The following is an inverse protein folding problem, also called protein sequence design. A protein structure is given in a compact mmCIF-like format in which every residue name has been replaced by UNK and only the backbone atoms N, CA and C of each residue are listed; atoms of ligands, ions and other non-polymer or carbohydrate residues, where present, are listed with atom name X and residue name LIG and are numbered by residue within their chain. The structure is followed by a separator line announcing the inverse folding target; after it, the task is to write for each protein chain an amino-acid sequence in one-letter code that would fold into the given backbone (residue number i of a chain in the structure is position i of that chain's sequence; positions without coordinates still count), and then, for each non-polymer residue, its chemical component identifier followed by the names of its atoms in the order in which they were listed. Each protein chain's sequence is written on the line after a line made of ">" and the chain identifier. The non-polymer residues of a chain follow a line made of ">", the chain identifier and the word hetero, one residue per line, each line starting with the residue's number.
data_IF_246875700499
#
_entry.id   IF_246875700499
#
_cell.length_a   1.000
_cell.length_b   1.000
_cell.length_c   1.000
_cell.angle_alpha   90.00
_cell.angle_beta   90.00
_cell.angle_gamma   90.00
#
_symmetry.space_group_name_H-M   'P 1'
#
loop_
_entity.id
_entity.type
_entity.pdbx_description
1 polymer ?
2 water ?
#
# COMPACT_ATOMS: atom_id res chain seq x y z
N UNK A 23 -41.30 -12.96 5.49
CA UNK A 23 -41.78 -11.53 5.54
C UNK A 23 -40.60 -10.56 5.57
N UNK A 24 -39.59 -10.81 6.40
CA UNK A 24 -38.28 -10.11 6.30
C UNK A 24 -37.56 -10.49 5.00
N UNK A 25 -37.93 -11.60 4.38
CA UNK A 25 -37.27 -12.15 3.17
C UNK A 25 -37.44 -11.22 1.98
N UNK A 26 -38.61 -10.60 1.86
CA UNK A 26 -38.94 -9.60 0.80
C UNK A 26 -37.91 -8.47 0.76
N UNK A 27 -37.30 -8.15 1.90
CA UNK A 27 -36.35 -7.03 1.96
C UNK A 27 -34.93 -7.46 1.73
N UNK A 28 -34.63 -8.76 1.82
CA UNK A 28 -33.20 -9.18 1.77
C UNK A 28 -32.55 -8.81 0.42
N UNK A 29 -33.31 -8.86 -0.65
CA UNK A 29 -32.82 -8.60 -2.01
C UNK A 29 -32.42 -7.13 -2.14
N UNK A 30 -33.24 -6.27 -1.60
CA UNK A 30 -32.92 -4.82 -1.48
C UNK A 30 -31.66 -4.61 -0.59
N UNK A 31 -31.56 -5.32 0.51
CA UNK A 31 -30.39 -5.24 1.39
C UNK A 31 -29.14 -5.58 0.59
N UNK A 32 -29.22 -6.63 -0.22
CA UNK A 32 -28.01 -7.11 -0.94
C UNK A 32 -27.66 -6.14 -2.06
N UNK A 33 -28.65 -5.61 -2.73
CA UNK A 33 -28.33 -4.68 -3.82
C UNK A 33 -27.63 -3.46 -3.20
N UNK A 34 -28.20 -2.91 -2.11
CA UNK A 34 -27.59 -1.67 -1.52
C UNK A 34 -26.17 -2.01 -1.05
N UNK A 35 -25.98 -3.18 -0.45
CA UNK A 35 -24.67 -3.59 0.05
C UNK A 35 -23.71 -3.62 -1.14
N UNK A 36 -24.11 -4.24 -2.24
CA UNK A 36 -23.18 -4.46 -3.38
C UNK A 36 -22.88 -3.12 -4.03
N UNK A 37 -23.88 -2.25 -4.16
CA UNK A 37 -23.59 -0.94 -4.76
C UNK A 37 -22.70 -0.14 -3.83
N UNK A 38 -22.90 -0.27 -2.52
CA UNK A 38 -22.10 0.49 -1.57
C UNK A 38 -20.68 -0.08 -1.60
N UNK A 39 -20.60 -1.41 -1.69
CA UNK A 39 -19.30 -2.10 -1.85
C UNK A 39 -18.50 -1.45 -2.96
N UNK A 40 -19.11 -1.23 -4.11
CA UNK A 40 -18.37 -0.70 -5.29
C UNK A 40 -17.93 0.71 -5.01
N UNK A 41 -18.83 1.52 -4.45
CA UNK A 41 -18.45 2.89 -4.05
C UNK A 41 -17.28 2.83 -3.09
N UNK A 42 -17.42 2.12 -1.97
CA UNK A 42 -16.34 2.07 -0.96
C UNK A 42 -15.02 1.58 -1.59
N UNK A 43 -15.07 0.62 -2.50
CA UNK A 43 -13.88 0.09 -3.17
C UNK A 43 -13.17 1.19 -3.98
N UNK A 44 -13.90 2.06 -4.65
CA UNK A 44 -13.29 3.05 -5.55
C UNK A 44 -12.94 4.34 -4.82
N UNK A 45 -13.64 4.69 -3.73
CA UNK A 45 -13.51 6.05 -3.14
C UNK A 45 -13.15 5.96 -1.66
N UNK A 46 -13.07 4.77 -1.07
CA UNK A 46 -12.87 4.67 0.39
C UNK A 46 -14.06 5.20 1.18
N UNK A 47 -14.10 4.85 2.45
CA UNK A 47 -15.26 5.17 3.31
C UNK A 47 -15.45 6.68 3.41
N UNK A 48 -14.38 7.43 3.74
CA UNK A 48 -14.45 8.87 4.10
C UNK A 48 -15.11 9.69 2.99
N UNK A 49 -14.80 9.38 1.74
CA UNK A 49 -15.25 10.19 0.59
C UNK A 49 -16.62 9.77 0.05
N UNK A 50 -17.16 8.64 0.49
CA UNK A 50 -18.48 8.16 -0.03
C UNK A 50 -19.59 8.81 0.78
N UNK A 51 -20.61 9.30 0.08
CA UNK A 51 -21.77 9.97 0.72
C UNK A 51 -23.01 9.09 0.67
N UNK A 52 -23.92 9.31 1.62
CA UNK A 52 -25.25 8.67 1.66
C UNK A 52 -26.01 9.04 0.39
N UNK A 53 -25.78 10.25 -0.13
CA UNK A 53 -26.41 10.64 -1.41
C UNK A 53 -25.95 9.70 -2.53
N UNK A 54 -24.65 9.47 -2.65
CA UNK A 54 -24.14 8.62 -3.76
C UNK A 54 -24.66 7.20 -3.58
N UNK A 55 -24.65 6.70 -2.34
CA UNK A 55 -25.12 5.33 -2.00
C UNK A 55 -26.59 5.16 -2.44
N UNK A 56 -27.43 6.07 -1.99
CA UNK A 56 -28.86 6.09 -2.41
C UNK A 56 -29.00 6.18 -3.93
N UNK A 57 -28.20 7.01 -4.59
CA UNK A 57 -28.29 7.15 -6.07
C UNK A 57 -27.88 5.84 -6.77
N UNK A 58 -26.75 5.25 -6.41
CA UNK A 58 -26.24 4.03 -7.10
C UNK A 58 -27.12 2.83 -6.77
N UNK A 59 -27.68 2.75 -5.56
CA UNK A 59 -28.54 1.60 -5.18
C UNK A 59 -29.97 1.80 -5.71
N UNK A 60 -30.35 3.05 -6.00
CA UNK A 60 -31.77 3.41 -6.30
C UNK A 60 -32.64 3.03 -5.11
N UNK A 61 -32.21 3.39 -3.91
CA UNK A 61 -33.01 3.23 -2.69
C UNK A 61 -33.01 4.53 -1.88
N UNK A 62 -34.11 4.84 -1.21
CA UNK A 62 -34.19 6.10 -0.44
C UNK A 62 -33.44 5.89 0.87
N UNK A 63 -33.11 7.00 1.54
CA UNK A 63 -32.38 6.97 2.82
C UNK A 63 -33.13 6.11 3.84
N UNK A 64 -34.45 6.04 3.73
CA UNK A 64 -35.28 5.24 4.66
C UNK A 64 -34.94 3.75 4.51
N UNK A 65 -34.76 3.27 3.29
CA UNK A 65 -34.51 1.82 3.05
C UNK A 65 -33.08 1.43 3.45
N UNK A 66 -32.13 2.28 3.12
CA UNK A 66 -30.74 2.09 3.60
C UNK A 66 -30.76 2.05 5.11
N UNK A 67 -31.41 3.02 5.74
CA UNK A 67 -31.36 3.12 7.22
C UNK A 67 -32.09 1.94 7.83
N UNK A 68 -33.13 1.47 7.17
CA UNK A 68 -33.89 0.32 7.72
C UNK A 68 -32.95 -0.87 7.90
N UNK A 69 -32.18 -1.17 6.86
CA UNK A 69 -31.30 -2.37 6.83
C UNK A 69 -30.01 -2.10 7.62
N UNK A 70 -29.41 -0.93 7.47
CA UNK A 70 -28.04 -0.76 8.02
C UNK A 70 -27.88 0.34 9.08
N UNK A 71 -28.95 1.07 9.42
CA UNK A 71 -28.99 2.18 10.44
C UNK A 71 -28.32 3.48 9.95
N UNK A 72 -27.06 3.41 9.56
CA UNK A 72 -26.31 4.57 9.02
C UNK A 72 -25.18 4.06 8.12
N UNK A 73 -24.41 5.01 7.57
CA UNK A 73 -23.29 4.78 6.65
C UNK A 73 -22.27 3.86 7.30
N UNK A 74 -22.03 4.00 8.59
CA UNK A 74 -21.06 3.15 9.33
C UNK A 74 -21.57 1.70 9.41
N UNK A 75 -22.88 1.51 9.64
CA UNK A 75 -23.48 0.18 9.71
C UNK A 75 -23.35 -0.49 8.34
N UNK A 76 -23.56 0.30 7.30
CA UNK A 76 -23.52 -0.19 5.94
C UNK A 76 -22.09 -0.65 5.67
N UNK A 77 -21.12 0.16 6.07
CA UNK A 77 -19.69 -0.12 5.79
C UNK A 77 -19.31 -1.41 6.52
N UNK A 78 -19.74 -1.57 7.75
CA UNK A 78 -19.44 -2.82 8.49
C UNK A 78 -20.11 -4.00 7.82
N UNK A 79 -21.35 -3.85 7.34
CA UNK A 79 -22.02 -4.96 6.66
C UNK A 79 -21.24 -5.31 5.38
N UNK A 80 -20.76 -4.29 4.69
CA UNK A 80 -19.91 -4.43 3.47
C UNK A 80 -18.66 -5.23 3.80
N UNK A 81 -17.99 -4.92 4.92
CA UNK A 81 -16.75 -5.62 5.32
C UNK A 81 -17.05 -7.09 5.58
N UNK A 82 -18.17 -7.40 6.26
CA UNK A 82 -18.50 -8.82 6.55
C UNK A 82 -18.80 -9.58 5.25
N UNK A 83 -19.60 -9.00 4.36
CA UNK A 83 -19.93 -9.68 3.09
C UNK A 83 -18.64 -9.86 2.26
N UNK A 84 -17.79 -8.85 2.21
CA UNK A 84 -16.51 -8.92 1.47
C UNK A 84 -15.67 -10.05 2.02
N UNK A 85 -15.58 -10.16 3.33
CA UNK A 85 -14.81 -11.26 3.96
C UNK A 85 -15.36 -12.60 3.48
N UNK A 86 -16.67 -12.76 3.51
CA UNK A 86 -17.28 -14.04 3.10
C UNK A 86 -16.91 -14.29 1.63
N UNK A 87 -16.89 -13.25 0.80
CA UNK A 87 -16.69 -13.46 -0.67
C UNK A 87 -15.23 -13.77 -0.94
N UNK A 88 -14.33 -13.12 -0.20
CA UNK A 88 -12.92 -13.48 -0.29
C UNK A 88 -12.74 -14.95 0.08
N UNK A 89 -13.38 -15.44 1.14
CA UNK A 89 -13.14 -16.84 1.54
C UNK A 89 -13.76 -17.79 0.51
N UNK A 90 -14.89 -17.43 -0.08
CA UNK A 90 -15.47 -18.24 -1.18
C UNK A 90 -14.45 -18.37 -2.32
N UNK A 91 -13.82 -17.26 -2.66
CA UNK A 91 -12.89 -17.20 -3.81
C UNK A 91 -11.61 -17.95 -3.47
N UNK A 92 -11.07 -17.80 -2.28
CA UNK A 92 -9.83 -18.55 -1.94
C UNK A 92 -10.17 -20.04 -1.87
N UNK A 93 -11.35 -20.41 -1.36
CA UNK A 93 -11.77 -21.83 -1.33
C UNK A 93 -11.91 -22.39 -2.77
N UNK A 94 -12.49 -21.64 -3.67
CA UNK A 94 -12.70 -22.09 -5.06
C UNK A 94 -11.36 -22.22 -5.79
N UNK A 95 -10.50 -21.22 -5.65
CA UNK A 95 -9.20 -21.22 -6.37
C UNK A 95 -8.30 -22.35 -5.85
N UNK A 96 -8.13 -22.41 -4.53
CA UNK A 96 -7.38 -23.50 -3.85
C UNK A 96 -7.88 -24.84 -4.33
N UNK A 97 -9.18 -25.01 -4.48
CA UNK A 97 -9.77 -26.31 -4.93
C UNK A 97 -9.33 -26.57 -6.38
N UNK A 98 -9.50 -25.61 -7.26
CA UNK A 98 -9.26 -25.80 -8.71
C UNK A 98 -7.78 -26.13 -9.00
N UNK A 99 -6.86 -25.64 -8.16
CA UNK A 99 -5.41 -25.66 -8.43
C UNK A 99 -4.68 -26.66 -7.52
N UNK A 100 -5.37 -27.40 -6.66
CA UNK A 100 -4.74 -28.37 -5.71
C UNK A 100 -3.71 -29.27 -6.40
N UNK A 101 -3.95 -29.82 -7.60
CA UNK A 101 -3.01 -30.79 -8.17
C UNK A 101 -1.74 -30.12 -8.72
N UNK A 102 -1.75 -28.80 -8.79
CA UNK A 102 -0.64 -28.10 -9.44
C UNK A 102 0.61 -28.08 -8.57
N UNK A 103 1.72 -27.79 -9.20
CA UNK A 103 2.99 -27.40 -8.56
C UNK A 103 2.81 -26.08 -7.77
N UNK A 104 3.68 -25.83 -6.78
CA UNK A 104 3.65 -24.56 -6.05
C UNK A 104 3.66 -23.34 -6.98
N UNK A 105 4.46 -23.40 -8.03
CA UNK A 105 4.54 -22.30 -9.05
C UNK A 105 3.16 -22.13 -9.71
N UNK A 106 2.54 -23.21 -10.13
CA UNK A 106 1.19 -23.14 -10.77
C UNK A 106 0.20 -22.46 -9.82
N UNK A 107 0.26 -22.83 -8.55
CA UNK A 107 -0.64 -22.26 -7.53
C UNK A 107 -0.40 -20.77 -7.39
N UNK A 108 0.87 -20.37 -7.25
CA UNK A 108 1.21 -18.93 -7.14
C UNK A 108 0.70 -18.19 -8.37
N UNK A 109 0.86 -18.79 -9.54
CA UNK A 109 0.37 -18.15 -10.78
C UNK A 109 -1.16 -18.00 -10.71
N UNK A 110 -1.87 -19.00 -10.21
CA UNK A 110 -3.36 -18.91 -10.17
C UNK A 110 -3.74 -17.78 -9.22
N UNK A 111 -3.03 -17.60 -8.12
CA UNK A 111 -3.39 -16.57 -7.13
C UNK A 111 -3.18 -15.18 -7.74
N UNK A 112 -2.03 -15.01 -8.38
CA UNK A 112 -1.71 -13.73 -9.07
C UNK A 112 -2.73 -13.46 -10.18
N UNK A 113 -3.17 -14.50 -10.87
CA UNK A 113 -4.15 -14.36 -11.98
C UNK A 113 -5.50 -13.84 -11.43
N UNK A 114 -5.99 -14.39 -10.32
CA UNK A 114 -7.31 -13.97 -9.82
C UNK A 114 -7.19 -12.51 -9.38
N UNK A 115 -6.06 -12.13 -8.81
CA UNK A 115 -5.93 -10.76 -8.32
C UNK A 115 -5.87 -9.80 -9.50
N UNK A 116 -5.07 -10.11 -10.51
CA UNK A 116 -4.90 -9.15 -11.63
C UNK A 116 -6.24 -9.04 -12.38
N UNK A 117 -6.96 -10.14 -12.46
CA UNK A 117 -8.31 -10.13 -13.08
C UNK A 117 -9.26 -9.19 -12.32
N UNK A 118 -9.02 -8.91 -11.04
CA UNK A 118 -9.97 -8.13 -10.22
C UNK A 118 -9.55 -6.66 -10.13
N UNK A 119 -8.60 -6.22 -10.95
CA UNK A 119 -7.99 -4.88 -10.78
C UNK A 119 -8.99 -3.79 -11.15
N UNK A 120 -9.83 -4.03 -12.14
CA UNK A 120 -10.86 -3.00 -12.48
C UNK A 120 -12.08 -3.64 -13.11
N UNK A 121 -13.23 -3.03 -12.87
CA UNK A 121 -14.55 -3.43 -13.43
C UNK A 121 -14.82 -4.95 -13.38
N UNK A 122 -14.67 -5.55 -12.19
CA UNK A 122 -14.99 -6.98 -11.96
C UNK A 122 -15.94 -7.06 -10.75
N UNK A 123 -17.04 -7.85 -10.83
CA UNK A 123 -18.00 -7.92 -9.72
C UNK A 123 -17.46 -8.47 -8.40
N UNK A 124 -16.35 -9.21 -8.43
CA UNK A 124 -15.63 -9.63 -7.19
C UNK A 124 -14.72 -8.51 -6.69
N UNK A 125 -14.39 -7.56 -7.56
CA UNK A 125 -13.25 -6.65 -7.32
C UNK A 125 -13.44 -5.92 -6.03
N UNK A 126 -14.67 -5.48 -5.75
CA UNK A 126 -14.94 -4.52 -4.64
C UNK A 126 -14.65 -5.19 -3.31
N UNK A 127 -14.88 -6.49 -3.20
CA UNK A 127 -14.62 -7.18 -1.93
C UNK A 127 -13.13 -7.18 -1.63
N UNK A 128 -12.33 -7.51 -2.64
CA UNK A 128 -10.86 -7.53 -2.47
C UNK A 128 -10.34 -6.14 -2.12
N UNK A 129 -10.77 -5.13 -2.84
CA UNK A 129 -10.22 -3.77 -2.67
C UNK A 129 -10.62 -3.23 -1.30
N UNK A 130 -11.83 -3.49 -0.90
CA UNK A 130 -12.38 -2.96 0.39
C UNK A 130 -11.60 -3.59 1.56
N UNK A 131 -11.42 -4.91 1.55
CA UNK A 131 -10.68 -5.58 2.63
C UNK A 131 -9.21 -5.16 2.64
N UNK A 132 -8.60 -4.98 1.47
CA UNK A 132 -7.18 -4.60 1.36
C UNK A 132 -7.03 -3.21 1.98
N UNK A 133 -7.86 -2.28 1.57
CA UNK A 133 -7.86 -0.92 2.14
C UNK A 133 -7.95 -1.02 3.67
N UNK A 134 -8.83 -1.89 4.17
CA UNK A 134 -9.12 -1.92 5.63
C UNK A 134 -7.93 -2.52 6.39
N UNK A 135 -7.31 -3.54 5.86
CA UNK A 135 -6.19 -4.18 6.60
C UNK A 135 -4.91 -3.32 6.49
N UNK A 136 -4.76 -2.50 5.46
CA UNK A 136 -3.66 -1.53 5.44
C UNK A 136 -3.86 -0.45 6.51
N UNK A 137 -5.05 0.13 6.61
CA UNK A 137 -5.39 1.18 7.58
C UNK A 137 -6.56 0.74 8.46
N UNK A 138 -6.33 0.02 9.58
CA UNK A 138 -7.39 -0.28 10.53
C UNK A 138 -8.12 0.98 11.05
N UNK A 152 -4.43 -15.63 10.00
CA UNK A 152 -3.94 -16.82 9.30
C UNK A 152 -4.11 -16.82 7.78
N UNK A 153 -4.23 -15.62 7.19
CA UNK A 153 -4.33 -15.42 5.70
C UNK A 153 -2.93 -15.45 5.08
N UNK A 154 -1.92 -14.97 5.82
CA UNK A 154 -0.52 -14.87 5.36
C UNK A 154 0.17 -16.24 5.38
N UNK A 155 -0.23 -17.15 6.27
CA UNK A 155 0.46 -18.48 6.38
C UNK A 155 0.20 -19.32 5.11
N UNK A 156 -0.83 -19.01 4.35
CA UNK A 156 -1.14 -19.77 3.09
C UNK A 156 -0.10 -19.42 2.03
N UNK A 157 0.11 -18.12 1.83
CA UNK A 157 1.17 -17.65 0.90
C UNK A 157 2.53 -18.13 1.44
N UNK A 158 2.78 -18.04 2.72
CA UNK A 158 4.09 -18.44 3.27
C UNK A 158 4.35 -19.91 2.99
N UNK A 159 3.35 -20.76 3.13
CA UNK A 159 3.50 -22.19 2.82
C UNK A 159 3.88 -22.37 1.36
N UNK A 160 3.15 -21.72 0.47
CA UNK A 160 3.42 -21.72 -0.98
C UNK A 160 4.88 -21.26 -1.27
N UNK A 161 5.25 -20.07 -0.77
CA UNK A 161 6.60 -19.54 -1.03
C UNK A 161 7.67 -20.47 -0.44
N UNK A 162 7.35 -21.12 0.67
CA UNK A 162 8.31 -22.03 1.35
C UNK A 162 8.56 -23.25 0.50
N UNK A 163 7.53 -23.76 -0.12
CA UNK A 163 7.67 -24.95 -1.02
C UNK A 163 8.42 -24.54 -2.28
N UNK A 164 8.18 -23.34 -2.81
CA UNK A 164 8.87 -22.88 -4.05
C UNK A 164 10.36 -22.80 -3.77
N UNK A 166 12.00 -24.32 -1.11
CA UNK A 166 12.41 -25.44 -0.21
C UNK A 166 12.89 -24.87 1.13
N UNK A 167 12.15 -23.95 1.69
CA UNK A 167 12.45 -23.38 3.02
C UNK A 167 11.22 -23.56 3.89
N UNK A 168 11.40 -23.69 5.21
CA UNK A 168 10.25 -23.78 6.10
C UNK A 168 9.41 -22.51 6.02
N UNK A 169 8.11 -22.64 6.29
CA UNK A 169 7.13 -21.58 6.02
C UNK A 169 7.36 -20.34 6.90
N UNK A 170 8.10 -20.50 8.01
CA UNK A 170 8.41 -19.41 8.97
C UNK A 170 9.92 -19.11 8.99
N UNK A 171 10.67 -19.58 8.00
CA UNK A 171 12.06 -19.10 7.80
C UNK A 171 12.01 -17.60 7.57
N UNK A 172 12.98 -16.82 8.10
CA UNK A 172 12.98 -15.38 7.87
C UNK A 172 12.91 -14.99 6.38
N UNK A 173 13.60 -15.73 5.53
CA UNK A 173 13.56 -15.44 4.06
C UNK A 173 12.14 -15.62 3.56
N UNK A 174 11.42 -16.62 4.07
CA UNK A 174 10.02 -16.83 3.60
C UNK A 174 9.13 -15.69 4.06
N UNK A 175 9.32 -15.20 5.28
CA UNK A 175 8.51 -14.11 5.85
C UNK A 175 8.73 -12.83 5.05
N UNK A 176 9.99 -12.46 4.78
CA UNK A 176 10.30 -11.27 3.94
C UNK A 176 9.79 -11.49 2.53
N UNK A 177 9.94 -12.71 1.96
CA UNK A 177 9.56 -12.96 0.55
C UNK A 177 8.06 -12.74 0.41
N UNK A 178 7.28 -13.09 1.41
CA UNK A 178 5.81 -12.90 1.30
C UNK A 178 5.47 -11.42 1.04
N UNK A 179 6.14 -10.51 1.73
CA UNK A 179 5.96 -9.05 1.48
C UNK A 179 6.43 -8.75 0.06
N UNK A 180 7.58 -9.28 -0.34
CA UNK A 180 8.08 -8.99 -1.70
C UNK A 180 7.05 -9.46 -2.73
N UNK A 181 6.38 -10.59 -2.49
CA UNK A 181 5.41 -11.11 -3.48
C UNK A 181 4.06 -10.38 -3.39
N UNK A 182 3.51 -10.12 -2.21
CA UNK A 182 2.11 -9.62 -2.21
C UNK A 182 2.09 -8.08 -2.31
N UNK A 183 3.01 -7.34 -1.71
CA UNK A 183 2.89 -5.86 -1.64
C UNK A 183 2.61 -5.25 -3.01
N UNK A 184 3.30 -5.64 -4.12
CA UNK A 184 2.95 -5.10 -5.44
C UNK A 184 1.49 -5.31 -5.84
N UNK A 185 0.95 -6.46 -5.48
CA UNK A 185 -0.46 -6.81 -5.79
C UNK A 185 -1.43 -5.89 -5.06
N UNK A 186 -1.26 -5.84 -3.75
CA UNK A 186 -2.05 -4.93 -2.89
C UNK A 186 -1.98 -3.52 -3.45
N UNK A 187 -0.80 -3.06 -3.81
CA UNK A 187 -0.67 -1.65 -4.27
C UNK A 187 -1.40 -1.47 -5.59
N UNK A 188 -1.32 -2.44 -6.48
CA UNK A 188 -2.05 -2.33 -7.75
C UNK A 188 -3.56 -2.30 -7.45
N UNK A 189 -4.00 -3.15 -6.54
CA UNK A 189 -5.44 -3.35 -6.28
C UNK A 189 -6.12 -2.03 -5.94
N UNK A 190 -5.52 -1.26 -5.03
CA UNK A 190 -6.26 -0.14 -4.38
C UNK A 190 -5.73 1.22 -4.83
N UNK A 191 -4.68 1.28 -5.61
CA UNK A 191 -4.29 2.57 -6.21
C UNK A 191 -3.47 2.36 -7.48
N UNK A 192 -4.07 1.83 -8.54
CA UNK A 192 -3.39 1.72 -9.88
C UNK A 192 -3.63 2.96 -10.75
N UNK A 193 -4.84 3.54 -10.68
CA UNK A 193 -5.17 4.80 -11.42
C UNK A 193 -4.36 5.98 -10.90
N UNK A 194 -4.26 6.20 -9.56
CA UNK A 194 -3.38 7.26 -9.04
C UNK A 194 -1.95 7.22 -9.59
N UNK A 195 -1.37 6.03 -9.77
CA UNK A 195 0.02 5.89 -10.28
C UNK A 195 0.04 5.61 -11.79
N UNK A 196 -1.03 5.05 -12.35
CA UNK A 196 -1.09 4.73 -13.81
C UNK A 196 -1.02 6.03 -14.61
N UNK A 197 -1.69 7.08 -14.15
CA UNK A 197 -1.79 8.32 -14.97
C UNK A 197 -1.10 9.54 -14.33
N UNK A 198 -0.51 9.45 -13.14
CA UNK A 198 0.11 10.65 -12.51
C UNK A 198 1.63 10.50 -12.41
N UNK A 199 2.13 9.40 -11.85
CA UNK A 199 3.56 9.29 -11.43
C UNK A 199 4.27 8.05 -11.99
N UNK A 200 3.55 7.00 -12.40
CA UNK A 200 4.11 5.98 -13.32
C UNK A 200 3.37 6.13 -14.65
N UNK A 201 3.42 7.32 -15.22
CA UNK A 201 2.67 7.69 -16.45
C UNK A 201 3.09 6.73 -17.57
N UNK A 202 2.10 6.21 -18.29
CA UNK A 202 2.33 5.26 -19.39
C UNK A 202 2.28 3.81 -18.92
N UNK A 203 2.04 3.57 -17.62
CA UNK A 203 2.04 2.19 -17.07
C UNK A 203 1.01 1.36 -17.86
N UNK A 204 1.47 0.23 -18.41
CA UNK A 204 0.62 -0.77 -19.09
C UNK A 204 0.05 -1.70 -18.01
N UNK A 205 -1.25 -1.60 -17.75
CA UNK A 205 -2.01 -2.49 -16.84
C UNK A 205 -2.63 -3.63 -17.65
N UNK A 206 -2.15 -3.86 -18.88
CA UNK A 206 -2.61 -5.02 -19.68
C UNK A 206 -2.42 -6.29 -18.87
N UNK A 207 -3.50 -7.07 -18.58
CA UNK A 207 -3.44 -8.11 -17.56
C UNK A 207 -2.45 -9.27 -17.82
N UNK A 208 -2.36 -9.76 -19.05
CA UNK A 208 -1.46 -10.92 -19.31
C UNK A 208 0.00 -10.51 -19.18
N UNK A 209 0.38 -9.33 -19.67
CA UNK A 209 1.73 -8.76 -19.46
C UNK A 209 2.01 -8.55 -17.97
N UNK A 210 1.00 -8.14 -17.22
CA UNK A 210 1.16 -7.87 -15.77
C UNK A 210 1.35 -9.20 -15.04
N UNK A 211 0.58 -10.23 -15.38
CA UNK A 211 0.74 -11.55 -14.71
C UNK A 211 2.12 -12.14 -15.04
N UNK A 212 2.50 -12.10 -16.32
CA UNK A 212 3.81 -12.64 -16.74
C UNK A 212 4.95 -11.90 -16.02
N UNK A 213 4.83 -10.60 -15.84
CA UNK A 213 5.84 -9.81 -15.10
C UNK A 213 5.97 -10.30 -13.66
N UNK A 216 7.41 -13.90 -13.33
CA UNK A 216 8.83 -13.94 -13.68
C UNK A 216 9.62 -13.25 -12.58
N UNK A 217 9.20 -12.07 -12.17
CA UNK A 217 9.90 -11.28 -11.15
C UNK A 217 9.93 -12.06 -9.84
N UNK A 218 8.80 -12.61 -9.44
CA UNK A 218 8.74 -13.37 -8.16
C UNK A 218 9.65 -14.60 -8.19
N UNK A 219 9.53 -15.43 -9.22
CA UNK A 219 10.36 -16.62 -9.35
C UNK A 219 11.84 -16.25 -9.41
N UNK A 220 12.21 -15.12 -10.04
CA UNK A 220 13.63 -14.73 -10.06
C UNK A 220 14.10 -14.29 -8.68
N UNK A 221 13.28 -13.54 -7.96
CA UNK A 221 13.64 -13.04 -6.63
C UNK A 221 13.66 -14.16 -5.60
N UNK A 222 12.69 -15.05 -5.66
CA UNK A 222 12.61 -16.20 -4.71
C UNK A 222 13.78 -17.13 -4.91
N UNK A 223 14.18 -17.34 -6.16
CA UNK A 223 15.32 -18.24 -6.44
C UNK A 223 16.56 -17.64 -5.82
N UNK A 224 16.75 -16.33 -5.99
CA UNK A 224 17.95 -15.66 -5.52
C UNK A 224 18.00 -15.74 -4.00
N UNK A 225 16.91 -15.45 -3.33
CA UNK A 225 17.02 -15.36 -1.83
C UNK A 225 17.07 -16.78 -1.27
N UNK A 226 16.37 -17.72 -1.91
CA UNK A 226 16.47 -19.14 -1.48
C UNK A 226 17.94 -19.56 -1.53
N UNK A 227 18.66 -19.07 -2.55
CA UNK A 227 20.04 -19.53 -2.74
C UNK A 227 20.85 -19.01 -1.56
N UNK A 228 20.74 -17.74 -1.21
CA UNK A 228 21.51 -17.21 -0.05
C UNK A 228 21.10 -18.00 1.19
N UNK A 229 19.82 -18.31 1.39
CA UNK A 229 19.39 -18.97 2.63
C UNK A 229 19.97 -20.40 2.70
N UNK A 230 20.02 -21.14 1.58
CA UNK A 230 20.56 -22.53 1.58
C UNK A 230 22.08 -22.48 1.76
N UNK A 231 22.74 -21.47 1.19
CA UNK A 231 24.20 -21.24 1.49
C UNK A 231 24.43 -20.99 2.98
N UNK A 232 23.63 -20.14 3.62
CA UNK A 232 23.81 -19.81 5.05
C UNK A 232 23.76 -21.11 5.90
N UNK A 233 22.99 -22.10 5.50
CA UNK A 233 22.84 -23.35 6.31
C UNK A 233 23.86 -24.43 5.97
N UNK A 234 24.62 -24.30 4.90
CA UNK A 234 25.33 -25.42 4.20
C UNK A 234 26.45 -26.01 5.07
N UNK B 21 11.88 23.50 24.24
CA UNK B 21 11.76 24.45 25.37
C UNK B 21 10.32 24.96 25.42
N UNK B 22 10.08 26.03 26.19
CA UNK B 22 8.78 26.73 26.29
C UNK B 22 8.75 27.89 25.30
N UNK B 23 7.75 27.94 24.46
CA UNK B 23 7.65 28.93 23.36
C UNK B 23 6.29 29.64 23.44
N UNK B 24 6.31 30.90 23.04
CA UNK B 24 5.09 31.73 22.96
C UNK B 24 4.04 31.02 22.09
N UNK B 25 2.79 31.08 22.53
CA UNK B 25 1.67 30.40 21.82
C UNK B 25 1.69 30.79 20.34
N UNK B 26 1.88 32.06 20.04
CA UNK B 26 1.69 32.56 18.66
C UNK B 26 2.96 32.36 17.82
N UNK B 27 4.05 31.81 18.34
CA UNK B 27 5.31 31.75 17.60
C UNK B 27 5.37 30.52 16.67
N UNK B 28 6.39 30.52 15.84
CA UNK B 28 6.65 29.46 14.84
C UNK B 28 7.31 28.25 15.48
N UNK B 29 8.04 28.38 16.57
CA UNK B 29 8.53 27.20 17.33
C UNK B 29 7.36 26.35 17.80
N UNK B 30 6.35 26.99 18.39
CA UNK B 30 5.14 26.24 18.83
C UNK B 30 4.43 25.62 17.61
N UNK B 31 4.26 26.39 16.54
CA UNK B 31 3.61 25.86 15.32
C UNK B 31 4.42 24.64 14.84
N UNK B 32 5.73 24.73 14.74
CA UNK B 32 6.53 23.61 14.16
C UNK B 32 6.43 22.39 15.10
N UNK B 33 6.53 22.62 16.39
CA UNK B 33 6.49 21.48 17.32
C UNK B 33 5.14 20.76 17.17
N UNK B 34 4.05 21.53 17.11
CA UNK B 34 2.72 20.88 16.97
C UNK B 34 2.68 20.13 15.63
N UNK B 35 3.17 20.77 14.58
CA UNK B 35 3.07 20.23 13.22
C UNK B 35 3.77 18.85 13.23
N UNK B 36 4.97 18.77 13.81
CA UNK B 36 5.81 17.56 13.75
C UNK B 36 5.23 16.46 14.62
N UNK B 37 4.79 16.77 15.83
CA UNK B 37 4.23 15.70 16.70
C UNK B 37 2.91 15.21 16.12
N UNK B 38 2.13 16.08 15.49
CA UNK B 38 0.86 15.61 14.88
C UNK B 38 1.20 14.82 13.63
N UNK B 39 2.27 15.19 12.94
CA UNK B 39 2.78 14.36 11.83
C UNK B 39 2.99 12.92 12.30
N UNK B 40 3.67 12.75 13.43
CA UNK B 40 4.00 11.39 13.95
C UNK B 40 2.69 10.70 14.29
N UNK B 41 1.80 11.40 14.98
CA UNK B 41 0.52 10.79 15.42
C UNK B 41 -0.26 10.38 14.18
N UNK B 42 -0.44 11.27 13.21
CA UNK B 42 -1.26 10.98 12.01
C UNK B 42 -0.64 9.81 11.23
N UNK B 43 0.68 9.77 11.11
CA UNK B 43 1.38 8.66 10.43
C UNK B 43 1.10 7.33 11.15
N UNK B 44 0.99 7.30 12.46
CA UNK B 44 0.64 6.07 13.20
C UNK B 44 -0.83 5.73 12.92
N UNK B 45 -1.75 6.65 13.16
CA UNK B 45 -3.15 6.31 13.52
C UNK B 45 -4.17 6.85 12.50
N UNK B 46 -3.74 7.43 11.39
CA UNK B 46 -4.71 8.04 10.45
C UNK B 46 -5.40 9.26 11.04
N UNK B 47 -6.17 9.96 10.20
CA UNK B 47 -6.85 11.20 10.64
C UNK B 47 -7.95 10.86 11.65
N UNK B 48 -8.91 10.01 11.28
CA UNK B 48 -10.19 9.83 12.02
C UNK B 48 -9.93 9.31 13.43
N UNK B 49 -8.93 8.45 13.62
CA UNK B 49 -8.68 7.81 14.93
C UNK B 49 -7.99 8.77 15.92
N UNK B 50 -7.35 9.84 15.43
CA UNK B 50 -6.57 10.76 16.29
C UNK B 50 -7.49 11.83 16.86
N UNK B 51 -7.28 12.17 18.13
CA UNK B 51 -8.12 13.14 18.89
C UNK B 51 -7.34 14.43 19.15
N UNK B 52 -8.08 15.50 19.42
CA UNK B 52 -7.52 16.79 19.89
C UNK B 52 -6.66 16.51 21.12
N UNK B 53 -7.16 15.66 22.01
CA UNK B 53 -6.45 15.39 23.28
C UNK B 53 -5.13 14.70 22.98
N UNK B 54 -5.11 13.73 22.06
CA UNK B 54 -3.86 13.00 21.75
C UNK B 54 -2.85 13.99 21.15
N UNK B 55 -3.29 14.85 20.24
CA UNK B 55 -2.38 15.86 19.59
C UNK B 55 -1.79 16.76 20.65
N UNK B 56 -2.65 17.34 21.48
CA UNK B 56 -2.20 18.24 22.57
C UNK B 56 -1.24 17.51 23.50
N UNK B 57 -1.54 16.27 23.85
CA UNK B 57 -0.71 15.47 24.79
C UNK B 57 0.68 15.31 24.19
N UNK B 58 0.76 14.75 22.98
CA UNK B 58 2.08 14.45 22.34
C UNK B 58 2.85 15.75 22.06
N UNK B 59 2.15 16.80 21.59
CA UNK B 59 2.82 18.08 21.22
C UNK B 59 3.18 18.88 22.46
N UNK B 60 2.57 18.53 23.59
CA UNK B 60 2.68 19.29 24.86
C UNK B 60 2.30 20.74 24.62
N UNK B 61 1.10 20.93 24.08
CA UNK B 61 0.56 22.26 23.76
C UNK B 61 -0.94 22.30 24.01
N UNK B 62 -1.44 23.40 24.57
CA UNK B 62 -2.90 23.54 24.82
C UNK B 62 -3.66 23.58 23.49
N UNK B 63 -4.94 23.25 23.54
CA UNK B 63 -5.85 23.26 22.38
C UNK B 63 -5.93 24.69 21.80
N UNK B 64 -5.67 25.70 22.61
CA UNK B 64 -5.67 27.11 22.15
C UNK B 64 -4.50 27.33 21.17
N UNK B 65 -3.34 26.72 21.45
CA UNK B 65 -2.16 26.83 20.58
C UNK B 65 -2.46 26.13 19.24
N UNK B 66 -3.02 24.95 19.32
CA UNK B 66 -3.38 24.19 18.10
C UNK B 66 -4.33 25.05 17.29
N UNK B 67 -5.41 25.53 17.90
CA UNK B 67 -6.47 26.26 17.17
C UNK B 67 -5.90 27.57 16.64
N UNK B 68 -5.04 28.20 17.38
CA UNK B 68 -4.45 29.48 16.96
C UNK B 68 -3.80 29.28 15.58
N UNK B 69 -2.95 28.27 15.47
CA UNK B 69 -2.14 28.07 14.24
C UNK B 69 -2.92 27.30 13.20
N UNK B 70 -3.78 26.37 13.56
CA UNK B 70 -4.33 25.42 12.57
C UNK B 70 -5.88 25.36 12.50
N UNK B 71 -6.56 26.12 13.35
CA UNK B 71 -8.05 26.25 13.45
C UNK B 71 -8.66 24.98 14.06
N UNK B 72 -8.40 23.82 13.50
CA UNK B 72 -9.00 22.57 14.03
C UNK B 72 -8.15 21.39 13.52
N UNK B 73 -8.56 20.19 13.90
CA UNK B 73 -7.80 18.95 13.63
C UNK B 73 -7.63 18.78 12.11
N UNK B 74 -8.63 19.15 11.34
CA UNK B 74 -8.60 19.07 9.86
C UNK B 74 -7.60 20.07 9.28
N UNK B 75 -7.55 21.31 9.81
CA UNK B 75 -6.60 22.33 9.34
C UNK B 75 -5.18 21.88 9.65
N UNK B 76 -4.99 21.24 10.82
CA UNK B 76 -3.69 20.76 11.23
C UNK B 76 -3.27 19.66 10.25
N UNK B 77 -4.18 18.77 9.92
CA UNK B 77 -3.87 17.62 9.03
C UNK B 77 -3.47 18.17 7.66
N UNK B 78 -4.20 19.15 7.17
CA UNK B 78 -3.86 19.76 5.87
C UNK B 78 -2.50 20.41 5.92
N UNK B 79 -2.16 21.05 7.05
CA UNK B 79 -0.80 21.63 7.19
C UNK B 79 0.24 20.51 7.13
N UNK B 80 -0.06 19.41 7.78
CA UNK B 80 0.84 18.24 7.90
C UNK B 80 1.10 17.66 6.49
N UNK B 81 0.05 17.53 5.68
CA UNK B 81 0.14 17.02 4.30
C UNK B 81 1.00 17.96 3.48
N UNK B 82 0.84 19.28 3.63
CA UNK B 82 1.65 20.24 2.84
C UNK B 82 3.11 20.06 3.24
N UNK B 83 3.41 20.07 4.53
CA UNK B 83 4.80 19.95 5.01
C UNK B 83 5.40 18.58 4.57
N UNK B 84 4.63 17.51 4.66
CA UNK B 84 5.05 16.18 4.19
C UNK B 84 5.44 16.25 2.71
N UNK B 85 4.60 16.85 1.90
CA UNK B 85 4.91 17.07 0.46
C UNK B 85 6.25 17.77 0.32
N UNK B 86 6.44 18.89 1.05
CA UNK B 86 7.68 19.65 0.92
C UNK B 86 8.86 18.75 1.28
N UNK B 87 8.69 17.90 2.28
CA UNK B 87 9.84 17.13 2.83
C UNK B 87 10.14 15.95 1.91
N UNK B 88 9.11 15.37 1.31
CA UNK B 88 9.33 14.33 0.27
C UNK B 88 10.12 14.93 -0.90
N UNK B 89 9.77 16.12 -1.37
CA UNK B 89 10.50 16.74 -2.50
C UNK B 89 11.94 17.09 -2.05
N UNK B 90 12.14 17.48 -0.81
CA UNK B 90 13.52 17.76 -0.32
C UNK B 90 14.37 16.49 -0.39
N UNK B 91 13.78 15.36 -0.02
CA UNK B 91 14.47 14.07 0.03
C UNK B 91 14.75 13.61 -1.41
N UNK B 92 13.78 13.74 -2.30
CA UNK B 92 13.96 13.51 -3.75
C UNK B 92 15.12 14.39 -4.29
N UNK B 93 15.13 15.68 -3.96
CA UNK B 93 16.23 16.60 -4.37
C UNK B 93 17.57 16.14 -3.79
N UNK B 94 17.59 15.68 -2.54
CA UNK B 94 18.85 15.30 -1.87
C UNK B 94 19.40 14.02 -2.48
N UNK B 95 18.52 13.11 -2.87
CA UNK B 95 18.93 11.83 -3.49
C UNK B 95 19.52 12.13 -4.87
N UNK B 96 18.79 12.84 -5.72
CA UNK B 96 19.26 13.14 -7.09
C UNK B 96 20.62 13.82 -7.02
N UNK B 97 20.93 14.61 -5.99
CA UNK B 97 22.16 15.44 -6.01
C UNK B 97 23.32 14.75 -5.31
N UNK B 98 23.07 13.82 -4.39
CA UNK B 98 24.18 13.15 -3.64
C UNK B 98 24.50 11.80 -4.25
N UNK B 99 24.26 11.66 -5.57
CA UNK B 99 24.47 10.39 -6.32
C UNK B 99 25.98 10.14 -6.45
N UNK B 100 26.51 9.27 -5.59
CA UNK B 100 27.93 8.85 -5.67
C UNK B 100 28.07 7.99 -6.93
N UNK B 101 29.19 8.14 -7.65
CA UNK B 101 29.47 7.21 -8.76
C UNK B 101 29.50 5.79 -8.23
N UNK B 102 29.19 4.84 -9.11
CA UNK B 102 29.11 3.42 -8.73
C UNK B 102 28.30 2.64 -9.75
N UNK B 103 28.21 1.34 -9.52
CA UNK B 103 27.37 0.43 -10.33
C UNK B 103 25.89 0.77 -10.15
N UNK B 104 25.04 0.47 -11.15
CA UNK B 104 23.60 0.61 -10.95
C UNK B 104 23.16 -0.17 -9.70
N UNK B 105 23.74 -1.34 -9.44
CA UNK B 105 23.36 -2.12 -8.23
C UNK B 105 23.69 -1.29 -6.97
N UNK B 106 24.87 -0.68 -6.89
CA UNK B 106 25.28 0.02 -5.63
C UNK B 106 24.41 1.25 -5.44
N UNK B 107 23.99 1.86 -6.52
CA UNK B 107 23.06 3.02 -6.44
C UNK B 107 21.71 2.55 -5.95
N UNK B 108 21.18 1.49 -6.54
CA UNK B 108 19.91 0.92 -6.06
C UNK B 108 20.05 0.54 -4.57
N UNK B 109 21.17 -0.03 -4.17
CA UNK B 109 21.32 -0.36 -2.74
C UNK B 109 21.26 0.92 -1.89
N UNK B 110 21.89 2.00 -2.32
CA UNK B 110 21.91 3.27 -1.56
C UNK B 110 20.49 3.86 -1.50
N UNK B 111 19.73 3.74 -2.58
CA UNK B 111 18.34 4.27 -2.61
C UNK B 111 17.45 3.46 -1.66
N UNK B 112 17.54 2.14 -1.73
CA UNK B 112 16.77 1.26 -0.82
C UNK B 112 17.17 1.56 0.63
N UNK B 113 18.46 1.80 0.89
CA UNK B 113 18.96 2.12 2.24
C UNK B 113 18.27 3.39 2.78
N UNK B 114 18.14 4.41 1.97
CA UNK B 114 17.44 5.66 2.33
C UNK B 114 16.03 5.35 2.78
N UNK B 115 15.36 4.50 2.03
CA UNK B 115 13.98 4.19 2.39
C UNK B 115 13.93 3.38 3.70
N UNK B 116 14.73 2.34 3.80
CA UNK B 116 14.68 1.45 4.99
C UNK B 116 15.06 2.25 6.25
N UNK B 117 16.05 3.14 6.17
CA UNK B 117 16.43 4.03 7.30
C UNK B 117 15.21 4.84 7.75
N UNK B 118 14.29 5.16 6.86
CA UNK B 118 13.15 6.02 7.26
C UNK B 118 11.99 5.21 7.86
N UNK B 119 12.09 3.91 8.04
CA UNK B 119 10.93 3.08 8.49
C UNK B 119 10.73 3.23 9.99
N UNK B 120 11.84 3.24 10.73
CA UNK B 120 11.75 3.35 12.21
C UNK B 120 12.73 4.38 12.74
N UNK B 121 12.29 5.14 13.74
CA UNK B 121 13.15 6.14 14.44
C UNK B 121 13.81 7.12 13.48
N UNK B 122 13.08 7.64 12.49
CA UNK B 122 13.68 8.67 11.60
C UNK B 122 12.81 9.94 11.63
N UNK B 123 13.41 11.14 11.77
CA UNK B 123 12.65 12.39 11.78
C UNK B 123 11.76 12.60 10.55
N UNK B 124 12.20 12.13 9.37
CA UNK B 124 11.43 12.27 8.11
C UNK B 124 10.44 11.13 7.90
N UNK B 125 10.46 10.09 8.73
CA UNK B 125 9.57 8.93 8.55
C UNK B 125 8.12 9.34 8.39
N UNK B 126 7.65 10.28 9.21
CA UNK B 126 6.20 10.57 9.28
C UNK B 126 5.72 11.24 7.99
N UNK B 127 6.59 11.97 7.32
CA UNK B 127 6.22 12.59 6.03
C UNK B 127 5.86 11.50 5.01
N UNK B 128 6.71 10.48 4.92
CA UNK B 128 6.52 9.37 3.95
C UNK B 128 5.29 8.57 4.36
N UNK B 129 5.11 8.28 5.63
CA UNK B 129 3.96 7.41 6.02
C UNK B 129 2.64 8.15 5.76
N UNK B 130 2.62 9.44 6.07
CA UNK B 130 1.39 10.24 5.88
C UNK B 130 1.07 10.31 4.39
N UNK B 131 2.06 10.55 3.55
CA UNK B 131 1.82 10.74 2.10
C UNK B 131 1.45 9.42 1.44
N UNK B 132 2.11 8.32 1.81
CA UNK B 132 1.84 7.03 1.13
C UNK B 132 0.46 6.58 1.58
N UNK B 133 0.11 6.81 2.84
CA UNK B 133 -1.25 6.45 3.29
C UNK B 133 -2.31 7.27 2.54
N UNK B 134 -2.00 8.54 2.26
CA UNK B 134 -2.97 9.42 1.54
C UNK B 134 -3.03 9.01 0.07
N UNK B 135 -1.93 8.55 -0.50
CA UNK B 135 -1.92 8.14 -1.93
C UNK B 135 -2.69 6.83 -2.13
N UNK B 136 -2.76 5.98 -1.12
CA UNK B 136 -3.64 4.80 -1.20
C UNK B 136 -5.11 5.22 -1.10
N UNK B 137 -5.43 6.04 -0.10
CA UNK B 137 -6.83 6.51 0.13
C UNK B 137 -6.87 8.03 0.10
N UNK B 138 -7.87 8.65 -0.58
CA UNK B 138 -8.00 10.10 -0.67
C UNK B 138 -8.48 10.77 0.63
N UNK B 139 -8.36 12.10 0.69
CA UNK B 139 -8.76 12.96 1.84
C UNK B 139 -7.93 12.62 3.08
N UNK B 144 -8.78 20.48 0.83
CA UNK B 144 -8.19 20.11 -0.48
C UNK B 144 -7.91 18.60 -0.49
N UNK B 145 -8.55 17.87 -1.40
CA UNK B 145 -8.34 16.40 -1.52
C UNK B 145 -7.00 16.19 -2.21
N UNK B 146 -6.35 15.05 -2.00
CA UNK B 146 -5.02 14.80 -2.66
C UNK B 146 -5.26 14.34 -4.09
N UNK B 147 -5.57 15.30 -4.97
CA UNK B 147 -5.82 15.09 -6.42
C UNK B 147 -5.43 16.42 -7.07
N UNK B 148 -4.13 16.69 -7.11
CA UNK B 148 -3.61 17.97 -7.67
C UNK B 148 -2.22 17.81 -8.29
N UNK B 149 -2.08 18.43 -9.47
CA UNK B 149 -0.85 18.60 -10.31
C UNK B 149 -0.10 17.27 -10.44
N UNK B 150 1.20 17.30 -10.11
CA UNK B 150 2.15 16.17 -10.21
C UNK B 150 2.87 15.98 -8.88
N UNK B 151 3.53 14.83 -8.74
CA UNK B 151 4.36 14.42 -7.58
C UNK B 151 5.76 14.08 -8.09
N UNK B 152 6.69 13.63 -7.24
CA UNK B 152 7.88 12.93 -7.73
C UNK B 152 7.51 11.76 -8.66
N UNK B 153 8.11 11.73 -9.86
CA UNK B 153 7.77 10.74 -10.90
C UNK B 153 8.72 9.54 -10.84
N UNK B 154 9.37 9.28 -9.70
CA UNK B 154 10.27 8.12 -9.50
C UNK B 154 11.28 8.05 -10.66
N UNK B 155 11.81 9.22 -11.05
CA UNK B 155 12.73 9.35 -12.20
C UNK B 155 14.01 8.55 -11.90
N UNK B 156 14.53 8.67 -10.69
CA UNK B 156 15.87 8.09 -10.37
C UNK B 156 15.73 6.58 -10.21
N UNK B 157 14.60 6.10 -9.66
CA UNK B 157 14.40 4.63 -9.57
C UNK B 157 14.30 4.08 -11.02
N UNK B 158 13.42 4.63 -11.85
CA UNK B 158 13.21 4.06 -13.18
C UNK B 158 14.53 4.09 -13.96
N UNK B 159 15.31 5.15 -13.77
CA UNK B 159 16.62 5.27 -14.44
C UNK B 159 17.51 4.13 -14.02
N UNK B 160 17.67 3.94 -12.71
CA UNK B 160 18.45 2.80 -12.15
C UNK B 160 17.93 1.45 -12.67
N UNK B 161 16.62 1.24 -12.66
CA UNK B 161 16.05 -0.07 -13.04
C UNK B 161 16.33 -0.33 -14.52
N UNK B 162 16.21 0.71 -15.35
CA UNK B 162 16.49 0.59 -16.80
C UNK B 162 17.93 0.27 -17.07
N UNK B 163 18.81 0.87 -16.30
CA UNK B 163 20.28 0.60 -16.43
C UNK B 163 20.55 -0.84 -16.00
N UNK B 164 19.86 -1.33 -14.96
CA UNK B 164 20.16 -2.67 -14.41
C UNK B 164 19.70 -3.68 -15.45
N UNK B 166 19.03 -2.91 -18.77
CA UNK B 166 19.40 -2.42 -20.13
C UNK B 166 18.15 -2.22 -20.97
N UNK B 167 17.24 -1.44 -20.44
CA UNK B 167 15.98 -1.08 -21.10
C UNK B 167 15.78 0.40 -20.87
N UNK B 168 15.04 1.11 -21.73
CA UNK B 168 14.78 2.52 -21.49
C UNK B 168 14.01 2.70 -20.17
N UNK B 169 14.14 3.87 -19.56
CA UNK B 169 13.59 4.19 -18.23
C UNK B 169 12.07 4.24 -18.27
N UNK B 170 11.44 4.29 -19.45
CA UNK B 170 9.96 4.27 -19.62
C UNK B 170 9.52 3.06 -20.45
N UNK B 171 10.41 2.12 -20.73
CA UNK B 171 10.00 0.79 -21.23
C UNK B 171 9.00 0.17 -20.23
N UNK B 172 7.94 -0.49 -20.74
CA UNK B 172 6.90 -1.03 -19.87
C UNK B 172 7.40 -1.95 -18.76
N UNK B 173 8.38 -2.80 -19.06
CA UNK B 173 8.99 -3.68 -18.06
C UNK B 173 9.57 -2.82 -16.94
N UNK B 174 10.13 -1.65 -17.29
CA UNK B 174 10.74 -0.77 -16.26
C UNK B 174 9.68 -0.17 -15.37
N UNK B 175 8.53 0.20 -15.93
CA UNK B 175 7.42 0.81 -15.12
C UNK B 175 6.89 -0.24 -14.12
N UNK B 176 6.66 -1.45 -14.58
CA UNK B 176 6.21 -2.59 -13.73
C UNK B 176 7.24 -2.88 -12.67
N UNK B 177 8.53 -2.92 -13.05
CA UNK B 177 9.61 -3.25 -12.10
C UNK B 177 9.61 -2.19 -11.00
N UNK B 178 9.26 -0.94 -11.32
CA UNK B 178 9.30 0.14 -10.31
C UNK B 178 8.35 -0.26 -9.18
N UNK B 179 7.18 -0.73 -9.51
CA UNK B 179 6.17 -1.18 -8.53
C UNK B 179 6.76 -2.39 -7.79
N UNK B 180 7.31 -3.36 -8.54
CA UNK B 180 7.89 -4.56 -7.87
C UNK B 180 8.95 -4.17 -6.86
N UNK B 181 9.67 -3.09 -7.09
CA UNK B 181 10.76 -2.64 -6.18
C UNK B 181 10.28 -1.73 -5.07
N UNK B 182 9.45 -0.72 -5.31
CA UNK B 182 9.11 0.21 -4.20
C UNK B 182 7.94 -0.32 -3.36
N UNK B 183 6.98 -1.00 -3.94
CA UNK B 183 5.77 -1.46 -3.21
C UNK B 183 6.12 -2.13 -1.89
N UNK B 184 7.14 -3.01 -1.77
CA UNK B 184 7.41 -3.62 -0.48
C UNK B 184 7.80 -2.59 0.58
N UNK B 185 8.52 -1.57 0.17
CA UNK B 185 9.00 -0.53 1.11
C UNK B 185 7.81 0.33 1.58
N UNK B 186 6.99 0.79 0.64
CA UNK B 186 5.73 1.49 0.91
C UNK B 186 4.90 0.64 1.88
N UNK B 187 4.79 -0.65 1.62
CA UNK B 187 4.01 -1.55 2.48
C UNK B 187 4.59 -1.50 3.90
N UNK B 188 5.91 -1.56 3.99
CA UNK B 188 6.53 -1.61 5.32
C UNK B 188 6.34 -0.26 6.02
N UNK B 189 6.37 0.85 5.31
CA UNK B 189 6.24 2.18 5.96
C UNK B 189 4.93 2.27 6.71
N UNK B 190 3.84 1.73 6.14
CA UNK B 190 2.47 1.99 6.66
C UNK B 190 1.89 0.80 7.38
N UNK B 191 2.57 -0.34 7.42
CA UNK B 191 2.01 -1.49 8.17
C UNK B 191 1.93 -1.11 9.66
N UNK B 192 0.86 -1.50 10.35
CA UNK B 192 0.72 -1.13 11.78
C UNK B 192 1.12 -2.30 12.68
N UNK B 193 0.25 -3.32 12.72
CA UNK B 193 0.49 -4.53 13.54
C UNK B 193 0.25 -5.82 12.75
N UNK B 194 0.14 -5.81 11.39
CA UNK B 194 0.00 -7.06 10.64
C UNK B 194 1.29 -7.87 10.86
N UNK B 195 2.44 -7.21 10.84
CA UNK B 195 3.76 -7.81 11.11
C UNK B 195 3.64 -8.69 12.37
N UNK B 201 5.02 -12.84 11.40
CA UNK B 201 5.27 -13.74 12.57
C UNK B 201 6.48 -13.22 13.37
N UNK B 202 6.58 -11.90 13.53
CA UNK B 202 7.45 -11.28 14.56
C UNK B 202 8.89 -11.12 14.13
N UNK B 203 9.19 -11.06 12.83
CA UNK B 203 10.59 -10.97 12.34
C UNK B 203 11.19 -9.60 12.68
N UNK B 204 12.51 -9.55 12.87
CA UNK B 204 13.26 -8.39 13.37
C UNK B 204 13.23 -7.23 12.36
N UNK B 205 13.12 -6.02 12.90
CA UNK B 205 13.09 -4.72 12.16
C UNK B 205 14.45 -4.40 11.50
N UNK B 206 15.49 -5.17 11.82
CA UNK B 206 16.89 -4.75 11.63
C UNK B 206 17.14 -4.48 10.14
N UNK B 207 17.68 -3.28 9.81
CA UNK B 207 17.73 -2.83 8.42
C UNK B 207 18.65 -3.60 7.47
N UNK B 208 19.78 -4.11 7.93
CA UNK B 208 20.78 -4.77 7.06
C UNK B 208 20.18 -6.00 6.40
N UNK B 209 19.60 -6.91 7.19
CA UNK B 209 18.98 -8.15 6.68
C UNK B 209 17.82 -7.82 5.74
N UNK B 210 17.09 -6.76 6.04
CA UNK B 210 16.02 -6.25 5.16
C UNK B 210 16.61 -5.69 3.87
N UNK B 211 17.71 -4.94 3.95
CA UNK B 211 18.30 -4.34 2.73
C UNK B 211 18.88 -5.48 1.86
N UNK B 212 19.58 -6.43 2.47
CA UNK B 212 20.20 -7.53 1.70
C UNK B 212 19.11 -8.38 1.03
N UNK B 213 18.02 -8.64 1.71
CA UNK B 213 16.89 -9.39 1.10
C UNK B 213 16.35 -8.66 -0.12
N UNK B 216 18.94 -8.74 -3.09
CA UNK B 216 19.06 -10.08 -3.70
C UNK B 216 17.77 -10.36 -4.48
N UNK B 217 16.61 -10.25 -3.80
CA UNK B 217 15.30 -10.41 -4.47
C UNK B 217 15.16 -9.50 -5.69
N UNK B 218 15.49 -8.23 -5.53
CA UNK B 218 15.27 -7.27 -6.66
C UNK B 218 16.14 -7.63 -7.85
N UNK B 219 17.44 -7.84 -7.63
CA UNK B 219 18.36 -8.24 -8.71
C UNK B 219 17.94 -9.57 -9.32
N UNK B 220 17.42 -10.52 -8.54
CA UNK B 220 16.91 -11.78 -9.14
C UNK B 220 15.70 -11.54 -10.04
N UNK B 221 14.72 -10.75 -9.55
CA UNK B 221 13.48 -10.48 -10.33
C UNK B 221 13.76 -9.62 -11.56
N UNK B 222 14.59 -8.61 -11.40
CA UNK B 222 14.95 -7.69 -12.53
C UNK B 222 15.65 -8.47 -13.63
N UNK B 223 16.61 -9.34 -13.24
CA UNK B 223 17.38 -10.13 -14.22
C UNK B 223 16.37 -10.98 -15.01
N UNK B 224 15.40 -11.59 -14.33
CA UNK B 224 14.48 -12.55 -14.96
C UNK B 224 13.63 -11.80 -15.97
N UNK B 225 13.08 -10.68 -15.57
CA UNK B 225 12.10 -9.98 -16.45
C UNK B 225 12.86 -9.28 -17.59
N UNK B 226 14.09 -8.84 -17.33
CA UNK B 226 14.90 -8.27 -18.42
C UNK B 226 15.17 -9.35 -19.46
N UNK B 227 15.41 -10.59 -19.02
CA UNK B 227 15.76 -11.66 -19.96
C UNK B 227 14.56 -11.83 -20.90
N UNK B 228 13.36 -11.94 -20.32
CA UNK B 228 12.12 -12.06 -21.08
C UNK B 228 12.00 -10.89 -22.05
N UNK B 229 12.23 -9.67 -21.60
CA UNK B 229 12.06 -8.49 -22.45
C UNK B 229 13.09 -8.49 -23.58
N UNK B 230 14.28 -9.03 -23.37
CA UNK B 230 15.34 -9.10 -24.41
C UNK B 230 15.14 -10.30 -25.35
N UNK B 231 14.25 -11.26 -25.07
CA UNK B 231 14.22 -12.56 -25.81
C UNK B 231 13.90 -12.37 -27.29
#
# INVERSE_FOLDING_TARGET
>A
XGHHHHHHHXDNAIGKPSLPRASRLDGQATRLQILEKAGELFAEQGLANTTSKQICERSQANSAAVNYHFVNKEGLYRAVLLEAHARLVQLETLVSLNERPGSPQDKLRALITVLVERLHNHPDGWALKVLTREVLSPSPEFEVVLKEQSFPKAHILRGLLGQIXNLPADHPTTLRSAISVFAPCLFLLIAHQPLKQHVLQGLSLEPQGLIDHXXSYALGGLQAVAATAHDAAS
>B
XGHHHHHHHXDNAIGKPSLPRASRLDGQATRLQILEKAGELFAEQGLANTTSKQICERSQANSAAVNYHFVNKEGLYRAVLLEAHARLVQLETLVSLNERPGSPQDKLRALITVLVERLHNHPDGWALKVLTREVLSPSPEFEVVLKEQSFPKAHILRGLLGQIXNLPADHPTTLRSAISVFAPCLFLLIAHQPLKQHVLQGLSLEPQGLIDHXXSYALGGLQAVAATAHDAAS
#
